data_IF_982664399980
#
_entry.id   IF_982664399980
#
_cell.length_a   1.000
_cell.length_b   1.000
_cell.length_c   1.000
_cell.angle_alpha   90.00
_cell.angle_beta   90.00
_cell.angle_gamma   90.00
#
_symmetry.space_group_name_H-M   'P 1'
#
loop_
_entity.id
_entity.type
_entity.pdbx_description
1 polymer ?
#
# COMPACT_ATOMS: atom_id res chain seq x y z
N UNK A 1 21.79 -14.61 -3.97
CA UNK A 1 22.29 -14.84 -2.40
C UNK A 1 21.17 -14.31 -1.42
N UNK A 2 20.87 -14.92 -0.16
CA UNK A 2 19.36 -15.25 0.45
C UNK A 2 19.47 -13.64 0.70
N UNK A 3 18.41 -13.50 0.51
CA UNK A 3 17.48 -12.13 1.33
C UNK A 3 18.01 -11.96 2.51
N UNK A 4 17.92 -11.15 3.41
CA UNK A 4 17.86 -11.48 4.82
C UNK A 4 16.15 -11.17 4.73
N UNK A 5 15.99 -11.98 5.65
CA UNK A 5 14.20 -11.76 5.91
C UNK A 5 13.80 -10.49 6.54
N UNK A 6 12.22 -10.77 6.84
CA UNK A 6 11.88 -9.09 7.41
C UNK A 6 11.98 -9.65 8.70
N UNK A 7 11.68 -8.27 9.62
CA UNK A 7 12.11 -8.18 11.48
C UNK A 7 10.64 -8.14 11.35
N UNK A 8 9.69 -8.69 12.64
CA UNK A 8 8.74 -8.62 13.45
C UNK A 8 8.36 -6.67 12.95
N UNK A 9 8.78 -6.04 12.94
CA UNK A 9 8.97 -4.45 12.79
C UNK A 9 7.90 -4.68 11.77
N UNK A 10 8.61 -5.04 10.83
CA UNK A 10 8.16 -4.81 9.09
C UNK A 10 7.21 -5.91 8.75
N UNK A 11 7.25 -7.02 9.60
CA UNK A 11 6.02 -7.82 9.25
C UNK A 11 4.51 -7.49 9.48
N UNK A 12 4.81 -6.74 11.22
CA UNK A 12 3.21 -6.18 11.21
C UNK A 12 2.87 -4.82 11.22
N UNK A 13 4.07 -4.09 10.17
CA UNK A 13 3.16 -3.13 9.33
C UNK A 13 2.80 -3.69 7.92
N UNK A 14 3.70 -5.22 7.41
CA UNK A 14 2.73 -5.37 6.42
C UNK A 14 1.26 -6.30 6.58
N UNK A 15 1.67 -6.50 7.63
CA UNK A 15 0.11 -6.86 8.83
C UNK A 15 -1.14 -5.57 8.85
N UNK A 16 -0.72 -4.66 9.18
CA UNK A 16 -1.67 -3.22 8.84
C UNK A 16 -2.06 -2.69 7.41
N UNK A 17 -1.12 -3.31 6.52
CA UNK A 17 -1.67 -3.26 5.35
C UNK A 17 -2.25 -4.16 4.77
N UNK A 18 -3.26 -5.05 5.32
CA UNK A 18 -3.66 -6.58 4.84
C UNK A 18 -2.60 -7.01 3.96
N UNK A 19 -1.60 -7.44 4.01
CA UNK A 19 -0.64 -7.94 3.01
C UNK A 19 -1.20 -9.23 2.11
N UNK A 20 -1.29 -9.78 1.23
CA UNK A 20 -1.77 -11.00 0.38
C UNK A 20 -0.47 -11.74 -0.22
N UNK A 21 0.34 -12.62 -0.06
CA UNK A 21 0.65 -13.51 -0.78
C UNK A 21 0.23 -14.06 -1.73
N UNK A 22 -0.13 -13.59 -3.20
CA UNK A 22 -0.74 -14.88 -4.14
C UNK A 22 0.34 -16.01 -4.78
N UNK A 23 0.18 -17.18 -4.61
CA UNK A 23 1.25 -17.96 -5.09
C UNK A 23 1.28 -19.40 -5.19
N UNK A 24 2.13 -19.99 -5.57
CA UNK A 24 2.14 -21.89 -5.85
C UNK A 24 2.52 -22.20 -4.51
N UNK A 25 1.71 -23.42 -4.18
CA UNK A 25 2.13 -24.49 -2.85
C UNK A 25 3.36 -25.09 -2.85
N UNK A 26 3.41 -25.24 -4.35
CA UNK A 26 4.68 -26.02 -5.00
C UNK A 26 4.95 -25.65 -6.36
N UNK A 27 6.18 -26.54 -6.86
CA UNK A 27 6.43 -26.04 -8.20
C UNK A 27 6.84 -24.55 -8.52
N UNK A 28 7.25 -23.91 -7.31
CA UNK A 28 7.34 -22.31 -7.91
C UNK A 28 8.54 -22.04 -6.79
N UNK A 29 9.81 -22.22 -7.33
CA UNK A 29 10.73 -21.46 -5.94
C UNK A 29 10.95 -20.17 -5.39
N UNK A 30 10.39 -19.16 -6.50
CA UNK A 30 9.65 -17.85 -6.43
C UNK A 30 8.93 -17.78 -5.34
N UNK A 31 8.08 -18.07 -5.38
CA UNK A 31 6.76 -18.57 -4.64
C UNK A 31 7.37 -19.09 -2.82
N UNK A 32 7.41 -20.19 -2.72
CA UNK A 32 8.53 -20.47 -1.65
C UNK A 32 9.62 -19.59 -1.17
N UNK A 33 10.10 -18.80 -1.62
CA UNK A 33 10.58 -17.93 -1.44
C UNK A 33 10.18 -16.70 -0.83
N UNK A 34 9.35 -15.99 -1.43
CA UNK A 34 8.09 -15.05 -1.16
C UNK A 34 7.83 -15.20 0.45
N UNK A 35 7.41 -16.81 0.51
CA UNK A 35 6.81 -17.20 1.53
C UNK A 35 7.89 -17.58 2.88
N UNK A 36 9.21 -17.66 2.73
CA UNK A 36 10.11 -17.68 3.67
C UNK A 36 10.24 -16.22 4.10
N UNK A 37 10.56 -15.24 3.39
CA UNK A 37 10.52 -14.10 3.43
C UNK A 37 9.72 -13.70 4.42
N UNK A 38 8.77 -13.86 3.97
CA UNK A 38 7.11 -13.24 5.16
C UNK A 38 6.50 -13.93 6.12
N UNK A 39 7.18 -14.60 6.50
CA UNK A 39 7.06 -15.82 7.36
C UNK A 39 5.72 -16.39 7.26
N UNK A 40 5.25 -16.51 5.88
CA UNK A 40 3.94 -17.23 5.88
C UNK A 40 4.17 -18.67 5.39
N UNK A 41 3.37 -19.59 6.01
CA UNK A 41 3.61 -21.09 6.18
C UNK A 41 3.07 -21.43 4.52
N UNK A 42 3.24 -23.15 4.59
CA UNK A 42 3.13 -23.38 3.09
C UNK A 42 1.82 -24.22 2.77
N UNK A 43 1.08 -24.60 4.06
CA UNK A 43 -0.37 -24.57 3.39
C UNK A 43 -1.08 -23.91 3.58
N UNK A 44 -0.91 -22.18 3.74
CA UNK A 44 -1.75 -21.40 3.47
C UNK A 44 -2.48 -21.07 4.98
N UNK A 45 -2.91 -19.46 4.87
CA UNK A 45 -2.88 -18.69 6.33
C UNK A 45 -2.16 -17.80 6.45
N UNK A 46 -2.01 -17.37 7.64
CA UNK A 46 -1.10 -16.22 8.31
C UNK A 46 -0.14 -16.50 8.74
N UNK A 47 1.08 -14.99 8.75
CA UNK A 47 2.24 -15.60 9.05
C UNK A 47 2.44 -16.13 10.22
N UNK A 48 3.70 -16.61 10.76
CA UNK A 48 4.21 -17.25 11.95
C UNK A 48 5.12 -15.84 12.70
N UNK A 49 5.13 -15.97 13.96
CA UNK A 49 6.37 -15.04 14.70
C UNK A 49 7.91 -15.40 14.68
N UNK A 50 8.16 -14.81 15.30
CA UNK A 50 9.59 -15.45 15.40
C UNK A 50 9.75 -16.68 15.91
N UNK A 51 8.62 -16.79 16.93
CA UNK A 51 8.95 -18.33 17.72
C UNK A 51 8.18 -19.54 17.10
N UNK A 52 7.15 -19.43 16.34
CA UNK A 52 6.80 -19.93 15.38
C UNK A 52 5.31 -20.05 15.62
N UNK A 53 4.97 -19.26 16.47
CA UNK A 53 3.25 -19.21 16.96
C UNK A 53 2.54 -18.62 15.66
N UNK A 54 0.88 -19.09 15.36
CA UNK A 54 0.81 -18.37 13.91
C UNK A 54 0.21 -17.27 14.74
N UNK A 55 0.23 -16.02 13.88
CA UNK A 55 -0.10 -14.67 13.86
C UNK A 55 -1.49 -14.31 13.34
N UNK A 56 -2.18 -14.07 13.74
CA UNK A 56 -3.84 -14.03 13.31
C UNK A 56 -4.08 -12.94 12.26
N UNK A 57 -3.08 -11.68 12.65
CA UNK A 57 -3.46 -10.53 11.83
C UNK A 57 -1.72 -10.43 10.74
N UNK A 58 -1.27 -11.60 11.12
CA UNK A 58 0.33 -11.02 9.28
C UNK A 58 -0.13 -11.42 8.19
N UNK A 59 0.95 -11.24 7.34
CA UNK A 59 0.69 -11.27 6.16
C UNK A 59 0.22 -12.74 5.58
N UNK A 60 -0.91 -12.58 4.65
CA UNK A 60 -1.51 -13.78 4.06
C UNK A 60 -1.31 -15.00 3.17
N UNK A 61 -1.22 -15.78 3.12
CA UNK A 61 -0.83 -16.81 1.56
C UNK A 61 -2.17 -16.96 1.36
N UNK A 62 -2.31 -17.09 -0.40
CA UNK A 62 -3.35 -17.58 -0.73
C UNK A 62 -2.96 -18.71 -2.02
N UNK A 63 -3.13 -20.06 -1.70
CA UNK A 63 -1.97 -20.77 -2.84
C UNK A 63 -3.01 -21.06 -3.81
N UNK A 64 -2.76 -20.57 -5.18
CA UNK A 64 -3.58 -20.29 -6.34
C UNK A 64 -3.28 -21.80 -7.59
N UNK A 65 -2.64 -22.53 -6.60
CA UNK A 65 -2.58 -23.91 -7.08
C UNK A 65 -3.45 -25.23 -6.00
N UNK A 66 -3.39 -24.80 -5.14
CA UNK A 66 -4.41 -25.13 -4.27
C UNK A 66 -6.16 -25.65 -4.13
N UNK A 67 -6.90 -25.38 -3.16
CA UNK A 67 -8.15 -25.51 -3.01
C UNK A 67 -8.81 -24.67 -4.20
N UNK A 68 -10.31 -25.26 -4.56
CA UNK A 68 -11.49 -24.53 -5.23
C UNK A 68 -11.56 -23.27 -5.21
N UNK A 69 -11.50 -22.90 -3.76
CA UNK A 69 -11.80 -21.60 -3.21
C UNK A 69 -10.44 -20.49 -3.42
N UNK A 70 -9.41 -21.07 -3.15
CA UNK A 70 -8.32 -20.41 -3.51
C UNK A 70 -7.87 -19.94 -4.84
N UNK A 71 -7.86 -20.66 -5.62
CA UNK A 71 -8.09 -20.82 -7.12
C UNK A 71 -8.81 -19.89 -7.49
N UNK A 72 -10.57 -19.83 -7.16
CA UNK A 72 -11.79 -18.75 -7.51
C UNK A 72 -10.92 -17.51 -6.67
N UNK A 73 -10.61 -17.15 -5.36
CA UNK A 73 -9.67 -15.76 -5.26
C UNK A 73 -8.77 -15.52 -6.03
N UNK A 74 -8.03 -16.02 -6.23
CA UNK A 74 -6.72 -15.80 -7.57
C UNK A 74 -7.14 -15.43 -8.53
N UNK A 75 -7.97 -15.62 -9.20
CA UNK A 75 -9.00 -16.04 -9.96
C UNK A 75 -9.90 -14.45 -10.12
N UNK A 76 -10.80 -14.06 -8.75
CA UNK A 76 -11.30 -12.91 -8.48
C UNK A 76 -10.25 -11.79 -8.82
N UNK A 77 -9.42 -12.39 -8.07
CA UNK A 77 -8.38 -10.83 -7.80
C UNK A 77 -7.96 -10.71 -9.02
N UNK A 78 -7.86 -10.99 -10.52
CA UNK A 78 -7.06 -11.21 -11.91
C UNK A 78 -5.39 -11.52 -11.94
N UNK A 79 -5.32 -12.60 -10.49
CA UNK A 79 -3.93 -13.33 -10.59
C UNK A 79 -3.51 -14.17 -11.23
N UNK A 80 -3.39 -14.02 -12.94
CA UNK A 80 -2.87 -15.01 -14.12
C UNK A 80 -1.22 -15.04 -13.42
N UNK A 81 -0.29 -14.49 -13.23
CA UNK A 81 0.89 -14.96 -12.85
C UNK A 81 1.12 -15.06 -11.59
N UNK A 82 2.11 -15.87 -11.23
CA UNK A 82 2.67 -15.79 -9.70
C UNK A 82 4.03 -16.02 -9.25
N UNK A 83 4.81 -15.81 -8.29
CA UNK A 83 3.92 -15.49 -7.09
C UNK A 83 3.87 -13.13 -7.50
N UNK A 84 2.43 -13.15 -6.62
CA UNK A 84 1.93 -11.99 -6.64
C UNK A 84 2.31 -11.33 -4.96
N UNK A 85 2.87 -10.63 -4.47
CA UNK A 85 2.76 -10.09 -3.73
C UNK A 85 1.52 -8.33 -3.52
N UNK A 86 0.69 -8.72 -2.74
CA UNK A 86 -0.49 -7.00 -2.86
C UNK A 86 0.22 -6.48 -1.51
N UNK A 87 0.61 -5.37 -1.17
CA UNK A 87 0.86 -3.87 -0.34
C UNK A 87 0.03 -3.42 -0.29
N UNK A 88 -0.83 -3.11 0.77
CA UNK A 88 -1.31 -2.25 0.68
C UNK A 88 -1.98 -1.68 -0.75
N UNK A 89 -3.14 -2.39 -1.28
CA UNK A 89 -3.88 -2.55 -2.44
C UNK A 89 -2.51 -2.49 -3.98
N UNK A 90 -1.50 -2.47 -3.68
CA UNK A 90 -0.72 -2.64 -5.04
C UNK A 90 0.28 -4.09 -4.90
N UNK A 91 -0.27 -4.72 -6.12
CA UNK A 91 0.35 -6.05 -6.81
C UNK A 91 2.26 -5.58 -7.39
N UNK A 92 2.73 -6.45 -6.66
CA UNK A 92 4.39 -6.86 -6.78
C UNK A 92 4.22 -8.42 -7.65
N UNK A 93 4.55 -8.27 -8.81
CA UNK A 93 4.48 -9.59 -9.54
C UNK A 93 6.48 -10.11 -9.65
N UNK A 94 6.17 -11.61 -9.42
CA UNK A 94 7.47 -11.82 -9.33
C UNK A 94 7.88 -11.58 -7.34
N UNK A 95 9.28 -12.56 -7.32
CA UNK A 95 9.61 -12.77 -6.18
C UNK A 95 10.45 -11.71 -5.78
N UNK A 96 9.84 -10.56 -5.08
CA UNK A 96 10.90 -9.34 -4.62
C UNK A 96 11.72 -9.47 -3.87
N UNK A 97 12.73 -8.68 -3.25
CA UNK A 97 13.37 -8.47 -2.82
C UNK A 97 13.20 -8.01 -1.22
N UNK A 98 13.78 -8.26 -0.01
CA UNK A 98 13.18 -7.57 1.05
C UNK A 98 13.66 -6.17 1.12
N UNK A 99 14.58 -5.77 0.37
CA UNK A 99 14.62 -3.92 0.06
C UNK A 99 13.24 -3.88 -0.41
N UNK A 100 12.81 -4.54 -1.90
CA UNK A 100 11.72 -4.14 -2.19
C UNK A 100 10.66 -3.53 -1.43
N UNK A 101 10.16 -4.69 -0.38
CA UNK A 101 9.06 -5.08 0.59
C UNK A 101 9.10 -3.93 1.32
N UNK A 102 10.61 -3.41 1.84
CA UNK A 102 10.67 -2.06 2.75
C UNK A 102 10.38 -1.04 2.53
N UNK A 103 11.10 -0.61 0.94
CA UNK A 103 10.53 0.25 -0.16
C UNK A 103 8.94 0.56 -0.27
N UNK A 104 8.15 -0.32 -0.32
CA UNK A 104 7.02 -0.77 -0.15
C UNK A 104 6.38 -0.39 0.92
N UNK A 105 6.13 -0.67 1.40
CA UNK A 105 5.45 -0.78 3.16
C UNK A 105 6.18 0.99 3.76
N UNK A 106 7.15 1.36 3.08
CA UNK A 106 7.91 3.08 3.79
C UNK A 106 6.81 4.26 2.80
N UNK A 107 6.71 3.26 1.88
CA UNK A 107 6.24 4.96 0.78
C UNK A 107 4.55 5.48 1.40
N UNK A 108 3.71 4.93 1.88
CA UNK A 108 2.72 5.73 2.44
C UNK A 108 3.53 6.31 3.68
N UNK A 109 4.09 6.34 4.68
CA UNK A 109 4.90 7.59 5.24
C UNK A 109 5.49 8.75 4.29
N UNK A 110 6.20 7.94 3.22
CA UNK A 110 6.95 9.08 2.65
C UNK A 110 5.90 10.01 1.63
N UNK A 111 5.16 9.29 1.23
CA UNK A 111 4.12 10.41 0.63
C UNK A 111 2.92 11.20 1.20
N UNK A 112 2.69 10.64 2.32
CA UNK A 112 2.05 11.32 3.46
C UNK A 112 2.61 12.47 4.02
N UNK A 113 3.98 12.52 4.59
CA UNK A 113 5.14 13.28 5.12
C UNK A 113 5.07 14.52 3.33
N UNK A 114 4.85 14.25 2.01
CA UNK A 114 5.16 14.88 1.29
C UNK A 114 3.60 15.96 1.14
N UNK A 115 2.47 14.97 1.06
CA UNK A 115 1.02 15.38 1.47
C UNK A 115 1.25 16.63 2.40
N UNK A 116 1.57 16.33 3.20
CA UNK A 116 1.41 17.60 4.42
C UNK A 116 2.57 18.48 4.21
N UNK A 117 3.60 18.82 3.82
CA UNK A 117 4.09 19.63 3.16
C UNK A 117 3.61 20.51 1.65
N UNK A 118 2.92 19.67 1.01
CA UNK A 118 1.78 19.96 -0.01
C UNK A 118 0.92 20.66 0.83
N UNK A 119 0.31 21.12 2.41
CA UNK A 119 -0.73 21.18 3.07
C UNK A 119 -1.77 20.45 2.49
N UNK A 120 -2.02 19.41 1.53
CA UNK A 120 -2.71 18.48 0.87
C UNK A 120 -4.24 18.15 1.74
N UNK A 121 -5.48 18.00 1.13
CA UNK A 121 -6.11 17.71 1.67
C UNK A 121 -6.84 16.43 0.82
N UNK A 122 -7.82 15.60 1.29
CA UNK A 122 -8.74 14.54 0.89
C UNK A 122 -9.86 14.60 1.13
N UNK A 123 -10.68 15.09 0.07
CA UNK A 123 -12.12 15.25 0.11
C UNK A 123 -12.90 13.50 0.05
N UNK A 124 -13.49 13.61 0.62
CA UNK A 124 -14.19 11.86 0.35
C UNK A 124 -15.71 11.52 1.34
N UNK A 125 -15.73 10.21 0.58
CA UNK A 125 -16.93 10.07 1.87
C UNK A 125 -16.62 8.27 1.99
N UNK A 126 -17.03 8.36 3.77
CA UNK A 126 -16.62 6.65 4.17
C UNK A 126 -17.58 5.78 3.72
N UNK A 127 -18.95 6.27 2.50
CA UNK A 127 -19.68 5.21 1.91
C UNK A 127 -19.41 4.77 0.38
N UNK A 128 -18.03 5.70 -0.34
CA UNK A 128 -17.41 5.75 -1.18
C UNK A 128 -16.38 4.88 -1.29
N UNK A 129 -16.51 3.98 -2.04
CA UNK A 129 -15.47 2.62 -2.44
C UNK A 129 -14.23 2.98 -2.45
N UNK A 130 -14.28 4.18 -3.54
CA UNK A 130 -12.89 4.79 -3.99
C UNK A 130 -12.15 5.41 -2.95
N UNK A 131 -12.90 5.74 -2.38
CA UNK A 131 -12.05 7.02 -0.53
C UNK A 131 -12.10 5.64 -0.05
N UNK A 132 -12.37 5.01 0.89
CA UNK A 132 -11.85 4.13 1.37
C UNK A 132 -10.85 3.73 0.94
N UNK A 133 -10.98 2.85 -0.04
CA UNK A 133 -9.88 2.48 -0.71
C UNK A 133 -8.59 3.39 -0.95
N UNK A 134 -8.35 4.34 -1.09
CA UNK A 134 -7.56 5.61 -1.18
C UNK A 134 -6.81 5.74 0.21
N UNK A 135 -7.77 5.51 1.41
CA UNK A 135 -7.59 5.17 2.99
C UNK A 135 -6.68 4.23 2.78
N UNK A 136 -7.64 3.07 2.56
CA UNK A 136 -6.69 1.64 2.70
C UNK A 136 -4.82 1.92 2.05
N UNK A 137 -4.85 2.44 1.20
CA UNK A 137 -3.51 2.75 0.66
C UNK A 137 -2.37 2.98 1.88
N UNK A 138 -3.18 3.88 2.55
CA UNK A 138 -2.67 4.96 3.44
C UNK A 138 -1.90 3.84 4.50
N UNK A 139 -2.96 3.33 4.82
CA UNK A 139 -2.98 2.35 5.90
C UNK A 139 -3.17 3.44 7.15
N UNK A 140 -1.73 3.21 8.41
CA UNK A 140 -1.75 4.00 9.50
C UNK A 140 -1.35 5.36 9.13
N UNK A 141 -0.43 5.32 8.00
CA UNK A 141 -0.20 6.43 7.74
C UNK A 141 -0.74 7.92 7.43
N UNK A 142 -2.31 7.19 6.44
CA UNK A 142 -3.37 8.09 6.71
C UNK A 142 -3.76 8.96 8.05
N UNK A 143 -3.27 8.92 9.26
CA UNK A 143 -3.76 9.61 10.32
C UNK A 143 -3.08 10.96 10.05
N UNK A 144 -2.16 10.82 9.44
CA UNK A 144 -1.15 12.01 9.21
C UNK A 144 -1.48 13.40 8.15
N UNK A 145 -2.59 12.59 6.88
CA UNK A 145 -3.17 13.10 5.90
C UNK A 145 -4.41 13.98 6.63
N UNK A 146 -4.61 15.16 6.04
CA UNK A 146 -5.88 15.98 6.20
C UNK A 146 -7.15 15.82 5.55
N UNK A 147 -8.15 15.37 6.22
CA UNK A 147 -9.36 14.78 5.63
C UNK A 147 -10.50 15.50 5.64
N UNK A 148 -11.35 15.25 4.55
CA UNK A 148 -12.58 16.08 4.92
C UNK A 148 -13.60 15.13 4.54
N UNK A 149 -14.79 14.56 5.34
CA UNK A 149 -15.65 13.87 5.02
C UNK A 149 -17.26 14.51 4.31
N UNK A 150 -17.32 14.38 3.23
CA UNK A 150 -18.25 15.30 2.63
C UNK A 150 -19.99 15.14 2.94
N UNK A 151 -20.14 13.61 3.54
CA UNK A 151 -21.16 13.64 3.96
C UNK A 151 -21.53 14.33 5.36
N UNK A 152 -20.72 14.41 6.39
CA UNK A 152 -21.02 15.10 7.01
C UNK A 152 -20.45 16.66 7.41
N UNK A 153 -19.87 17.15 5.85
CA UNK A 153 -19.36 18.72 6.26
C UNK A 153 -19.74 19.00 4.68
N UNK A 154 -20.77 19.33 3.63
CA UNK A 154 -20.87 19.40 2.57
C UNK A 154 -20.48 20.57 2.11
N UNK A 155 -20.74 21.62 3.14
CA UNK A 155 -20.57 22.97 3.34
C UNK A 155 -18.60 22.90 2.82
N UNK A 156 -18.16 22.11 3.42
CA UNK A 156 -16.81 22.39 3.51
C UNK A 156 -16.37 21.82 1.59
N UNK A 157 -17.00 20.45 1.24
CA UNK A 157 -16.84 20.45 -0.19
C UNK A 157 -17.73 20.98 -1.15
N UNK A 158 -18.15 21.64 -1.19
CA UNK A 158 -19.05 22.42 -1.82
C UNK A 158 -18.02 23.81 -2.19
N UNK A 159 -17.70 24.08 -1.06
CA UNK A 159 -16.80 25.28 -1.03
C UNK A 159 -15.42 25.39 -1.79
N UNK A 160 -14.97 24.08 -1.45
CA UNK A 160 -13.50 23.49 -2.50
C UNK A 160 -13.60 23.05 -3.76
N UNK A 161 -15.15 23.38 -3.95
CA UNK A 161 -15.43 23.03 -5.40
C UNK A 161 -14.99 21.37 -5.80
N UNK A 162 -15.54 20.74 -4.67
CA UNK A 162 -16.18 18.97 -4.87
C UNK A 162 -16.84 18.75 -5.61
N UNK A 163 -16.45 18.05 -7.07
CA UNK A 163 -18.19 17.20 -7.78
C UNK A 163 -18.22 16.32 -7.83
N UNK A 164 -16.92 15.68 -7.39
CA UNK A 164 -16.59 13.68 -7.53
C UNK A 164 -15.63 13.51 -5.94
N UNK A 165 -15.85 12.23 -5.75
CA UNK A 165 -15.32 11.79 -4.54
C UNK A 165 -14.57 10.60 -4.85
N UNK A 166 -13.48 10.48 -4.62
CA UNK A 166 -12.48 11.21 -3.55
C UNK A 166 -11.79 12.33 -4.64
N UNK A 167 -11.21 13.42 -3.88
CA UNK A 167 -10.70 14.43 -4.63
C UNK A 167 -9.39 15.07 -3.79
N UNK A 168 -8.18 15.23 -3.98
CA UNK A 168 -7.08 15.92 -3.70
C UNK A 168 -7.14 17.25 -4.12
N UNK A 169 -7.04 18.29 -2.59
CA UNK A 169 -6.78 19.60 -2.86
C UNK A 169 -5.16 19.69 -2.81
N UNK A 170 -4.05 19.69 -2.77
CA UNK A 170 -2.82 19.85 -2.38
C UNK A 170 -2.52 21.56 -3.01
N UNK A 171 -2.52 22.11 -1.87
CA UNK A 171 -2.67 23.78 -1.99
C UNK A 171 -1.08 24.49 -2.27
N UNK A 172 -0.10 23.27 -1.87
CA UNK A 172 1.41 24.06 -2.13
C UNK A 172 1.71 22.51 -3.13
N UNK A 173 1.37 22.30 -4.19
CA UNK A 173 1.88 21.50 -4.62
C UNK A 173 3.05 21.54 -6.35
N UNK A 174 2.51 22.80 -6.78
CA UNK A 174 3.77 23.21 -7.98
C UNK A 174 4.72 23.48 -7.55
N UNK A 175 5.89 23.72 -8.72
CA UNK A 175 7.26 24.17 -8.88
C UNK A 175 7.23 25.63 -7.79
N UNK A 176 7.06 26.48 -8.25
CA UNK A 176 5.76 28.08 -7.40
C UNK A 176 4.29 27.98 -6.40
N UNK A 177 4.67 26.59 -5.62
CA UNK A 177 3.99 26.79 -4.82
C UNK A 177 2.49 27.10 -5.38
N UNK A 178 2.03 26.76 -6.12
CA UNK A 178 0.45 26.99 -7.50
C UNK A 178 -0.14 25.23 -6.86
N UNK A 179 -1.90 25.93 -6.72
CA UNK A 179 -2.38 24.67 -6.16
C UNK A 179 -2.67 23.92 -7.39
N UNK A 180 -3.05 22.35 -6.70
CA UNK A 180 -3.05 21.29 -7.81
C UNK A 180 -4.62 20.90 -7.20
N UNK A 181 -5.34 20.45 -8.25
CA UNK A 181 -6.61 19.60 -7.87
C UNK A 181 -6.47 17.75 -8.50
N UNK A 182 -6.14 16.68 -8.21
CA UNK A 182 -6.79 15.68 -8.53
C UNK A 182 -8.23 14.77 -8.13
N UNK A 183 -8.80 14.39 -8.86
CA UNK A 183 -10.17 13.52 -8.82
C UNK A 183 -10.16 12.37 -9.20
N UNK A 184 -10.61 11.43 -8.49
CA UNK A 184 -10.15 10.48 -8.33
C UNK A 184 -9.25 9.22 -7.37
N UNK A 185 -9.85 8.31 -7.60
CA UNK A 185 -8.03 7.29 -6.54
C UNK A 185 -6.85 7.88 -7.46
N UNK A 186 -6.03 7.71 -6.31
CA UNK A 186 -4.58 8.21 -7.07
C UNK A 186 -3.66 7.22 -6.33
N UNK A 187 -2.77 6.27 -7.12
CA UNK A 187 -2.41 5.33 -6.35
C UNK A 187 -0.99 6.51 -5.52
N UNK A 188 0.01 5.70 -4.74
CA UNK A 188 1.12 6.27 -4.14
C UNK A 188 2.21 6.85 -4.65
N UNK A 189 2.47 6.28 -6.06
CA UNK A 189 3.49 6.74 -6.93
C UNK A 189 2.84 8.30 -7.33
N UNK A 190 1.79 8.41 -7.53
CA UNK A 190 1.24 9.60 -8.20
C UNK A 190 0.58 10.62 -7.66
N UNK A 191 0.68 9.97 -6.09
CA UNK A 191 0.67 11.61 -4.93
C UNK A 191 2.06 11.84 -5.05
N UNK A 192 3.12 10.68 -4.83
CA UNK A 192 4.67 11.26 -4.38
C UNK A 192 5.07 11.87 -5.49
N UNK A 193 4.71 11.50 -7.11
CA UNK A 193 4.99 12.58 -8.59
C UNK A 193 4.42 14.01 -7.99
N UNK A 194 3.03 13.80 -7.59
CA UNK A 194 2.67 15.56 -7.13
C UNK A 194 3.15 16.13 -6.23
N UNK A 195 4.01 15.42 -5.69
CA UNK A 195 4.41 16.19 -4.11
C UNK A 195 5.92 16.22 -4.02
N UNK A 196 6.71 15.62 -5.34
CA UNK A 196 7.94 15.45 -5.52
C UNK A 196 8.65 17.00 -5.08
N UNK A 197 8.00 18.14 -5.46
CA UNK A 197 8.88 19.50 -5.38
C UNK A 197 8.95 19.75 -4.02
N UNK A 198 8.49 18.84 -2.98
CA UNK A 198 8.13 18.91 -1.42
C UNK A 198 9.02 18.31 -0.95
N UNK A 199 10.25 17.71 -1.62
CA UNK A 199 11.32 17.17 -1.64
C UNK A 199 12.90 17.97 -1.72
N UNK A 200 13.76 17.61 -1.03
CA UNK A 200 15.34 17.83 -1.81
C UNK A 200 15.51 16.47 -2.58
N UNK A 201 16.54 16.87 -3.40
CA UNK A 201 16.98 15.62 -3.90
C UNK A 201 17.78 14.69 -3.04
N UNK A 202 17.94 14.72 -2.40
CA UNK A 202 18.96 14.27 -0.76
C UNK A 202 17.89 13.44 -0.79
N UNK A 203 16.29 13.86 0.00
CA UNK A 203 15.36 12.92 0.57
C UNK A 203 14.63 12.28 -0.09
N UNK A 204 14.68 12.40 -1.52
CA UNK A 204 14.32 11.30 -3.04
C UNK A 204 14.91 10.40 -2.69
N UNK A 205 16.18 10.65 -3.07
CA UNK A 205 17.77 9.55 -3.62
C UNK A 205 17.71 8.95 -2.11
N UNK A 206 17.73 9.35 -0.97
CA UNK A 206 17.76 8.37 -0.01
C UNK A 206 16.32 7.41 0.06
N UNK A 207 15.48 7.91 0.21
CA UNK A 207 14.42 6.94 -0.19
C UNK A 207 14.39 5.87 -1.28
N UNK A 208 14.72 6.09 -2.44
CA UNK A 208 15.11 4.81 -3.09
C UNK A 208 16.18 4.27 -3.02
N UNK A 209 17.05 4.70 -2.39
CA UNK A 209 18.71 4.22 -2.44
C UNK A 209 18.45 3.01 -1.11
N UNK A 210 17.40 3.11 -0.36
CA UNK A 210 17.10 2.86 1.70
C UNK A 210 17.37 0.95 1.54
N UNK A 211 18.11 0.19 1.63
CA UNK A 211 18.11 -0.93 1.71
C UNK A 211 17.28 -1.56 3.14
#
# INVERSE_FOLDING_TARGET
>A
MASEPLNDKELDRLAAFGTILFGRKSGCDESATMRAMLRVPSEGGASAAADGTAREDGPFFIACDGSEEEQSVCKQAGITETPVTVVAGVGYLGAQSAKAIRAAIALPDFVSEGLKRAEATLYGSESCSWTVRQKTVFGPAFETVNYVECNREPGKCSAAGVSSVPAWHLAKAGPDGTPRKLVGFQPLPALLQATASRFSEAELKEFTERD
#
